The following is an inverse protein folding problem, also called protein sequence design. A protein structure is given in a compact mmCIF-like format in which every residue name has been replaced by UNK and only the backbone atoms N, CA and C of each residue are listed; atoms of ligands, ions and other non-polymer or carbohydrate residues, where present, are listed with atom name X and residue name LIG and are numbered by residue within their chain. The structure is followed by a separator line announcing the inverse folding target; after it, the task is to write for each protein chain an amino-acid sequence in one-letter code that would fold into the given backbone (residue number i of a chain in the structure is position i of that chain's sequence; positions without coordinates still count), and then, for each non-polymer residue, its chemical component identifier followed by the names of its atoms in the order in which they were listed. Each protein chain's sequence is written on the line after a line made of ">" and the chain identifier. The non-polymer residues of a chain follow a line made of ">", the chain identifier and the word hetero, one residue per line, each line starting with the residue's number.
data_IF_148281537711
#
_entry.id   IF_148281537711
#
_cell.length_a   1.000
_cell.length_b   1.000
_cell.length_c   1.000
_cell.angle_alpha   90.00
_cell.angle_beta   90.00
_cell.angle_gamma   90.00
#
_symmetry.space_group_name_H-M   'P 1'
#
loop_
_entity.id
_entity.type
_entity.pdbx_description
1 polymer ?
#
# COMPACT_ATOMS: atom_id res chain seq x y z
N UNK A 1 13.38 -19.13 -16.76
CA UNK A 1 14.70 -18.69 -17.31
C UNK A 1 14.92 -17.29 -17.64
N UNK A 2 14.88 -16.24 -17.52
CA UNK A 2 14.98 -15.03 -18.14
C UNK A 2 16.22 -15.14 -18.84
N UNK A 3 17.07 -14.94 -18.55
CA UNK A 3 18.93 -15.42 -19.45
C UNK A 3 20.11 -16.03 -18.44
N UNK A 4 20.73 -16.28 -19.40
CA UNK A 4 21.64 -17.32 -18.89
C UNK A 4 23.21 -16.68 -19.85
N UNK A 5 24.27 -16.13 -19.27
CA UNK A 5 25.34 -15.48 -19.65
C UNK A 5 26.48 -16.58 -19.64
N UNK A 6 27.25 -16.71 -20.86
CA UNK A 6 28.59 -17.65 -20.23
C UNK A 6 29.72 -16.49 -20.34
N UNK A 7 30.44 -16.28 -19.12
CA UNK A 7 31.23 -15.27 -18.66
C UNK A 7 32.90 -16.08 -19.21
N UNK A 8 32.79 -17.24 -18.46
CA UNK A 8 33.85 -18.25 -18.54
C UNK A 8 33.94 -19.17 -18.48
N UNK A 9 34.83 -20.09 -18.93
CA UNK A 9 34.83 -21.75 -18.63
C UNK A 9 34.36 -22.30 -17.57
N UNK A 10 34.76 -21.88 -16.13
CA UNK A 10 33.91 -21.80 -14.93
C UNK A 10 32.87 -21.15 -14.11
N UNK A 11 32.14 -20.06 -15.08
CA UNK A 11 31.23 -19.06 -14.91
C UNK A 11 30.10 -18.71 -15.38
N UNK A 12 28.79 -19.03 -15.18
CA UNK A 12 27.63 -18.62 -15.70
C UNK A 12 27.17 -17.64 -15.29
N UNK A 13 26.76 -16.93 -15.44
CA UNK A 13 25.26 -15.78 -14.99
C UNK A 13 23.94 -15.95 -15.27
N UNK A 14 22.90 -16.34 -14.49
CA UNK A 14 21.28 -16.60 -14.99
C UNK A 14 20.80 -15.96 -14.47
N UNK A 15 19.82 -15.65 -14.94
CA UNK A 15 18.54 -14.56 -14.17
C UNK A 15 17.14 -15.72 -14.23
N UNK A 16 16.82 -15.96 -13.03
CA UNK A 16 15.47 -16.33 -12.83
C UNK A 16 14.49 -15.85 -12.43
N UNK A 17 13.41 -15.94 -12.79
CA UNK A 17 12.36 -15.59 -11.93
C UNK A 17 11.69 -16.30 -11.36
N UNK A 18 11.30 -16.56 -9.86
CA UNK A 18 10.73 -17.94 -9.11
C UNK A 18 9.50 -16.50 -8.84
N UNK A 19 8.20 -17.80 -9.15
CA UNK A 19 6.83 -17.63 -9.88
C UNK A 19 6.62 -17.37 -7.75
N UNK A 20 5.69 -16.17 -7.51
CA UNK A 20 4.76 -16.65 -6.29
C UNK A 20 4.23 -18.19 -5.88
N UNK A 21 3.80 -18.76 -6.61
CA UNK A 21 3.67 -20.21 -6.35
C UNK A 21 4.66 -21.05 -6.34
N UNK A 22 5.64 -20.87 -6.63
CA UNK A 22 6.53 -21.71 -6.66
C UNK A 22 6.87 -23.07 -5.61
N UNK A 23 6.64 -24.23 -5.37
CA UNK A 23 6.79 -24.91 -4.13
C UNK A 23 7.86 -24.72 -3.32
N UNK A 24 7.92 -24.92 -2.08
CA UNK A 24 8.74 -24.58 -1.72
C UNK A 24 10.41 -25.87 -1.24
N UNK A 25 10.88 -25.23 -1.08
CA UNK A 25 12.43 -26.35 -1.59
C UNK A 25 13.74 -26.59 -1.83
N UNK A 26 14.69 -27.17 -1.69
CA UNK A 26 15.81 -27.59 -3.06
C UNK A 26 14.96 -27.59 -4.31
N UNK A 27 16.40 -26.83 -4.80
CA UNK A 27 16.11 -26.87 -6.27
C UNK A 27 17.64 -27.42 -7.30
N UNK A 28 17.57 -28.40 -8.15
CA UNK A 28 19.01 -28.94 -8.85
C UNK A 28 19.29 -27.58 -9.64
N UNK A 29 20.30 -27.56 -9.58
CA UNK A 29 21.11 -26.62 -10.74
C UNK A 29 21.52 -27.18 -11.87
N UNK A 30 21.16 -27.45 -13.38
CA UNK A 30 22.21 -28.82 -14.26
C UNK A 30 22.31 -27.90 -15.19
N UNK A 31 23.45 -27.48 -15.42
CA UNK A 31 24.25 -27.08 -16.81
C UNK A 31 24.44 -27.72 -17.73
N UNK A 32 24.40 -27.26 -18.85
CA UNK A 32 24.39 -28.24 -20.27
C UNK A 32 24.93 -27.47 -21.33
N UNK A 33 26.31 -28.04 -21.49
CA UNK A 33 27.62 -28.04 -22.36
C UNK A 33 26.62 -27.96 -23.97
N UNK A 34 27.16 -27.03 -24.71
CA UNK A 34 27.12 -26.52 -26.33
C UNK A 34 27.64 -28.66 -26.84
N UNK A 35 28.11 -29.17 -26.24
CA UNK A 35 28.51 -31.00 -26.80
C UNK A 35 27.28 -31.85 -25.99
N UNK A 36 26.03 -31.05 -25.22
CA UNK A 36 25.56 -31.98 -24.82
C UNK A 36 25.77 -32.75 -23.58
N UNK A 37 26.60 -32.08 -22.87
CA UNK A 37 27.42 -33.30 -21.79
C UNK A 37 26.41 -32.15 -20.09
N UNK A 38 26.54 -33.16 -19.64
CA UNK A 38 25.79 -31.96 -18.50
C UNK A 38 26.47 -32.28 -16.68
N UNK A 39 26.77 -30.43 -16.22
CA UNK A 39 26.24 -31.29 -14.98
C UNK A 39 25.42 -30.66 -14.18
N UNK A 40 25.10 -31.30 -12.82
CA UNK A 40 24.17 -30.91 -11.93
C UNK A 40 24.94 -30.69 -10.76
N UNK A 41 24.74 -29.97 -9.81
CA UNK A 41 24.32 -29.55 -8.17
C UNK A 41 23.23 -29.32 -7.80
N UNK A 42 23.03 -30.51 -7.31
CA UNK A 42 22.17 -30.83 -6.64
C UNK A 42 22.24 -30.34 -5.49
N UNK A 43 20.42 -29.65 -4.91
CA UNK A 43 20.26 -28.52 -4.03
C UNK A 43 20.71 -27.21 -4.49
N UNK A 44 21.21 -26.72 -5.39
CA UNK A 44 22.11 -25.90 -5.85
C UNK A 44 21.28 -24.10 -5.80
N UNK A 45 20.13 -24.43 -5.63
CA UNK A 45 19.71 -23.48 -4.94
C UNK A 45 17.74 -23.42 -4.34
N UNK A 46 17.45 -22.88 -2.76
CA UNK A 46 16.15 -23.50 -1.77
C UNK A 46 15.43 -21.78 -2.63
N UNK A 47 13.97 -22.82 -2.68
CA UNK A 47 12.72 -21.49 -2.67
C UNK A 47 12.28 -21.52 -1.38
N UNK A 48 12.23 -20.32 -0.46
CA UNK A 48 11.38 -20.28 0.69
C UNK A 48 10.08 -19.57 0.38
N UNK A 49 9.02 -19.91 1.67
CA UNK A 49 8.04 -19.31 1.14
C UNK A 49 8.10 -17.67 1.58
N UNK A 50 7.28 -16.99 1.36
CA UNK A 50 7.25 -15.87 1.70
C UNK A 50 6.86 -15.45 2.81
N UNK A 51 7.35 -14.19 3.75
CA UNK A 51 7.02 -13.57 4.68
C UNK A 51 5.33 -13.54 4.86
N UNK A 52 5.24 -13.72 5.71
CA UNK A 52 3.61 -13.98 6.51
C UNK A 52 3.22 -12.45 5.85
N UNK A 53 2.21 -11.86 5.53
CA UNK A 53 1.55 -10.92 5.39
C UNK A 53 1.38 -10.71 7.31
N UNK A 54 1.54 -9.50 7.45
CA UNK A 54 1.08 -8.96 9.13
C UNK A 54 0.31 -7.55 8.97
N UNK A 55 -0.56 -7.02 9.54
CA UNK A 55 -1.00 -5.66 10.18
C UNK A 55 -0.56 -4.98 11.46
N UNK A 56 0.12 -4.38 11.37
CA UNK A 56 0.77 -3.70 13.10
C UNK A 56 0.38 -2.68 13.29
N UNK A 57 -0.22 -1.62 12.26
CA UNK A 57 -1.04 -0.46 13.18
C UNK A 57 -1.91 0.06 12.29
N UNK A 58 -2.96 0.62 12.29
CA UNK A 58 -3.95 1.18 11.92
C UNK A 58 -4.22 2.37 12.36
N UNK A 59 -4.58 3.56 12.03
CA UNK A 59 -4.95 4.73 12.12
C UNK A 59 -6.04 5.09 11.38
N UNK A 60 -7.22 5.98 11.57
CA UNK A 60 -7.90 6.78 10.62
C UNK A 60 -7.68 8.18 11.37
N UNK A 61 -8.01 9.65 10.85
CA UNK A 61 -7.52 10.60 11.33
C UNK A 61 -8.73 11.55 10.49
N UNK A 62 -9.28 13.09 11.52
CA UNK A 62 -9.89 13.82 10.16
C UNK A 62 -8.82 15.20 10.94
N UNK A 63 -8.82 15.77 9.88
CA UNK A 63 -8.38 17.18 10.35
C UNK A 63 -8.82 18.15 9.41
N UNK A 64 -8.94 19.07 10.07
CA UNK A 64 -9.07 20.54 9.12
C UNK A 64 -8.44 21.50 9.51
N UNK A 65 -7.17 21.75 8.69
CA UNK A 65 -6.33 22.46 9.15
C UNK A 65 -6.92 23.67 8.24
N UNK A 66 -6.30 24.88 9.59
CA UNK A 66 -6.94 26.18 9.09
C UNK A 66 -5.72 27.42 8.15
N UNK A 67 -4.80 27.17 8.10
CA UNK A 67 -3.79 27.25 6.84
C UNK A 67 -2.23 27.09 6.90
N UNK A 68 -1.40 26.32 6.14
CA UNK A 68 0.22 26.76 6.69
C UNK A 68 0.53 25.28 5.66
N UNK A 69 -0.20 24.58 4.40
CA UNK A 69 0.52 23.52 3.92
C UNK A 69 1.00 22.12 4.42
N UNK A 70 1.12 22.03 5.85
CA UNK A 70 1.61 21.06 6.61
C UNK A 70 0.77 20.42 7.50
N UNK A 71 0.77 19.20 7.42
CA UNK A 71 -0.37 18.71 8.81
C UNK A 71 0.56 17.67 9.26
N UNK A 72 0.57 17.26 10.71
CA UNK A 72 1.81 16.46 11.33
C UNK A 72 0.69 15.54 11.89
N UNK A 73 0.50 14.12 11.74
CA UNK A 73 -0.24 13.13 12.57
C UNK A 73 0.63 12.56 13.36
N UNK A 74 -0.23 11.95 14.57
CA UNK A 74 0.25 11.18 15.26
C UNK A 74 0.50 9.93 15.44
N UNK A 75 1.14 8.68 15.04
CA UNK A 75 0.81 7.12 14.94
C UNK A 75 0.21 6.36 16.07
N UNK A 76 -0.78 5.64 16.47
CA UNK A 76 -0.98 4.92 17.72
C UNK A 76 0.31 4.26 18.68
N UNK A 77 1.62 3.78 17.27
CA UNK A 77 2.72 3.37 18.26
C UNK A 77 4.02 3.58 17.00
N UNK A 78 5.33 3.70 17.72
CA UNK A 78 6.37 3.85 16.44
C UNK A 78 5.89 2.88 15.25
N UNK A 79 6.84 3.36 14.38
CA UNK A 79 7.00 2.55 13.14
C UNK A 79 8.15 1.39 13.27
N UNK A 80 7.92 0.29 13.36
CA UNK A 80 9.01 -0.59 12.94
C UNK A 80 9.85 -1.24 11.90
N UNK A 81 11.06 -1.31 11.80
CA UNK A 81 12.03 -1.46 11.00
C UNK A 81 10.99 -2.67 9.96
N UNK A 82 11.90 -1.95 8.42
CA UNK A 82 11.29 -3.25 7.18
C UNK A 82 10.24 -3.22 7.06
N UNK A 83 9.10 -2.60 7.70
CA UNK A 83 7.71 -2.41 7.36
C UNK A 83 7.21 -1.18 5.65
N UNK A 84 5.82 -1.54 5.79
CA UNK A 84 5.87 -0.94 4.67
C UNK A 84 4.83 0.16 4.91
N UNK A 85 4.54 1.74 5.13
CA UNK A 85 3.56 2.37 5.76
C UNK A 85 2.76 2.84 4.35
N UNK A 86 1.59 2.59 4.47
CA UNK A 86 0.67 3.08 3.68
C UNK A 86 -0.55 4.31 3.67
N UNK A 87 -0.53 5.21 3.58
CA UNK A 87 -1.11 6.08 3.80
C UNK A 87 -2.06 6.98 2.75
N UNK A 88 -3.56 6.44 3.11
CA UNK A 88 -4.82 6.88 1.95
C UNK A 88 -5.70 8.62 2.80
N UNK A 89 -5.96 8.68 1.37
CA UNK A 89 -6.20 9.89 2.40
C UNK A 89 -6.95 10.37 1.33
N UNK A 90 -8.40 11.56 1.37
CA UNK A 90 -8.78 12.21 1.19
C UNK A 90 -8.95 13.93 1.75
N UNK A 91 -8.98 14.92 0.75
CA UNK A 91 -8.63 15.70 0.98
C UNK A 91 -9.23 17.27 0.03
N UNK A 92 -9.24 18.27 0.96
CA UNK A 92 -9.81 19.33 -0.02
C UNK A 92 -8.79 20.76 0.41
N UNK A 93 -8.91 21.91 -0.37
CA UNK A 93 -8.66 22.20 -1.57
C UNK A 93 -7.26 22.32 -2.54
N UNK A 94 -6.52 21.85 -2.18
CA UNK A 94 -5.31 21.95 -2.76
C UNK A 94 -4.89 20.91 -2.40
N UNK A 95 -3.82 20.31 -3.34
CA UNK A 95 -2.86 18.88 -3.42
C UNK A 95 -1.97 18.84 -2.48
N UNK A 96 -2.04 17.50 -2.33
CA UNK A 96 -0.68 17.30 -1.82
C UNK A 96 0.36 16.75 -2.62
N UNK A 97 1.68 17.29 -2.09
CA UNK A 97 2.83 17.30 -3.04
C UNK A 97 3.85 16.25 -2.07
N UNK A 98 4.33 15.74 -1.07
CA UNK A 98 4.64 14.96 -0.46
C UNK A 98 4.02 14.17 1.12
N UNK A 99 4.89 12.94 1.37
CA UNK A 99 4.22 12.64 2.79
C UNK A 99 6.08 12.39 3.11
N UNK A 100 6.41 12.85 4.38
CA UNK A 100 6.95 12.37 5.07
C UNK A 100 7.08 11.84 6.53
N UNK A 101 8.17 11.10 7.43
CA UNK A 101 7.96 10.84 8.86
C UNK A 101 9.04 11.50 9.58
N UNK A 102 8.96 11.10 10.42
CA UNK A 102 10.14 11.42 11.62
C UNK A 102 11.78 10.76 11.71
N UNK A 103 11.47 9.44 10.73
CA UNK A 103 12.80 8.49 10.36
C UNK A 103 13.60 8.54 8.95
N UNK A 104 12.83 9.95 8.31
CA UNK A 104 13.96 10.07 6.94
C UNK A 104 13.31 9.25 6.30
N UNK A 105 12.39 8.49 6.03
CA UNK A 105 11.57 7.28 5.35
C UNK A 105 10.90 8.14 3.99
N UNK A 106 11.13 7.28 2.49
CA UNK A 106 11.36 7.64 1.39
C UNK A 106 9.77 7.30 0.70
N UNK A 107 9.19 7.69 0.76
CA UNK A 107 7.24 7.91 0.38
C UNK A 107 7.58 8.08 -1.27
N UNK A 108 6.56 7.19 -1.63
CA UNK A 108 6.28 7.24 -2.93
C UNK A 108 4.48 7.62 -3.12
N UNK A 109 4.53 8.05 -4.11
CA UNK A 109 3.02 8.69 -4.42
C UNK A 109 2.32 7.28 -5.31
N UNK A 110 1.39 6.94 -4.69
CA UNK A 110 0.64 5.94 -5.46
C UNK A 110 -0.36 6.28 -7.03
N UNK A 111 -0.53 7.38 -6.78
CA UNK A 111 -1.29 7.95 -8.06
C UNK A 111 -0.64 9.43 -8.76
N UNK A 112 -0.38 9.27 -10.09
CA UNK A 112 0.53 10.29 -10.69
C UNK A 112 0.01 11.64 -10.98
N UNK A 113 -1.72 11.73 -10.46
CA UNK A 113 -2.53 12.73 -10.24
C UNK A 113 -3.77 11.92 -9.20
N UNK A 114 -3.81 13.13 -8.62
CA UNK A 114 -5.22 13.10 -7.70
C UNK A 114 -6.40 13.07 -8.40
N UNK A 115 -7.33 12.25 -7.80
CA UNK A 115 -8.78 11.78 -8.25
C UNK A 115 -9.25 13.02 -7.85
N UNK A 116 -9.76 13.57 -8.59
CA UNK A 116 -11.02 14.64 -8.24
C UNK A 116 -12.41 14.11 -8.61
N UNK A 117 -13.11 14.46 -7.20
CA UNK A 117 -14.33 14.37 -7.16
C UNK A 117 -15.32 15.09 -6.35
N UNK A 118 -16.25 15.13 -7.79
CA UNK A 118 -17.20 16.22 -7.59
C UNK A 118 -18.34 15.67 -7.00
N UNK A 119 -19.05 15.73 -5.47
CA UNK A 119 -20.48 15.97 -5.55
C UNK A 119 -21.71 17.22 -5.89
N UNK A 120 -22.52 17.17 -5.21
CA UNK A 120 -23.97 18.41 -5.11
C UNK A 120 -23.47 19.16 -4.06
N UNK A 121 -22.40 20.26 -3.99
CA UNK A 121 -22.21 20.75 -2.68
C UNK A 121 -20.85 20.27 -1.80
N UNK A 122 -20.35 19.62 -2.25
CA UNK A 122 -18.55 19.15 -1.59
C UNK A 122 -17.56 18.63 -2.87
N UNK A 123 -16.52 18.74 -2.58
CA UNK A 123 -15.84 18.67 -3.79
C UNK A 123 -14.45 17.56 -2.80
N UNK A 124 -13.78 16.57 -3.17
CA UNK A 124 -12.73 16.09 -2.65
C UNK A 124 -11.50 15.79 -3.15
N UNK A 125 -10.10 15.60 -3.56
CA UNK A 125 -9.40 14.90 -4.11
C UNK A 125 -8.79 13.85 -3.27
N UNK A 126 -8.32 12.55 -3.84
CA UNK A 126 -8.17 11.42 -3.41
C UNK A 126 -6.70 10.69 -4.35
N UNK A 127 -5.52 10.96 -3.07
CA UNK A 127 -4.42 9.75 -3.26
C UNK A 127 -3.89 9.20 -2.20
N UNK A 128 -3.15 8.44 -2.12
CA UNK A 128 -2.24 8.03 -1.26
C UNK A 128 -0.69 8.03 -1.71
N UNK A 129 0.03 7.80 -0.24
CA UNK A 129 1.23 7.40 -0.55
C UNK A 129 1.87 6.44 0.42
N UNK A 130 3.09 5.63 0.35
CA UNK A 130 3.69 4.57 0.53
C UNK A 130 5.49 4.62 1.06
N UNK A 131 5.26 4.49 2.18
CA UNK A 131 6.73 4.22 2.13
C UNK A 131 7.25 2.45 2.15
N UNK A 132 7.96 2.16 1.16
CA UNK A 132 8.02 0.45 0.81
C UNK A 132 8.64 -0.50 1.91
N UNK A 133 9.51 0.42 2.72
CA UNK A 133 10.66 0.14 4.36
C UNK A 133 11.02 1.20 4.95
N UNK A 134 10.01 1.23 5.74
CA UNK A 134 10.30 2.24 7.42
C UNK A 134 11.55 1.74 8.31
N UNK A 135 12.70 2.74 8.44
CA UNK A 135 13.40 2.97 9.12
C UNK A 135 12.99 2.58 10.85
N UNK A 136 11.49 2.65 11.21
CA UNK A 136 11.25 2.56 12.44
C UNK A 136 11.68 3.88 13.23
N UNK A 137 11.15 3.47 14.58
CA UNK A 137 11.03 4.17 15.74
C UNK A 137 10.19 5.66 15.97
N UNK A 138 9.95 5.94 14.43
CA UNK A 138 8.80 7.15 14.63
C UNK A 138 7.63 7.04 14.59
N UNK A 139 6.70 8.19 15.52
CA UNK A 139 5.59 8.04 15.66
C UNK A 139 4.60 9.34 14.64
N UNK A 140 5.49 10.13 14.38
CA UNK A 140 5.64 11.29 13.54
C UNK A 140 5.45 11.49 12.06
N UNK A 141 3.98 11.50 11.21
CA UNK A 141 3.83 11.65 10.23
C UNK A 141 3.30 12.98 9.32
N UNK A 142 3.97 13.35 8.47
CA UNK A 142 3.83 14.92 8.11
C UNK A 142 3.30 14.67 6.40
N UNK A 143 2.05 15.51 6.61
CA UNK A 143 1.32 15.09 4.91
C UNK A 143 1.43 17.43 4.46
N UNK A 144 2.20 17.61 3.33
CA UNK A 144 2.77 18.60 2.97
C UNK A 144 1.82 18.74 1.56
N UNK A 145 1.18 19.62 1.70
CA UNK A 145 0.24 20.03 0.30
C UNK A 145 0.71 21.19 -0.08
N UNK A 146 0.04 21.93 -1.34
CA UNK A 146 0.97 22.62 -2.37
C UNK A 146 0.41 23.91 -1.98
N UNK A 147 -0.80 23.74 -0.84
CA UNK A 147 -1.08 24.86 -0.27
C UNK A 147 -1.65 24.70 1.25
N UNK A 148 -2.66 25.36 1.73
CA UNK A 148 -3.69 25.42 3.12
C UNK A 148 -4.81 24.30 2.25
N UNK A 149 -5.15 23.56 3.18
CA UNK A 149 -5.87 22.36 2.75
C UNK A 149 -6.57 22.81 4.15
N UNK A 150 -7.89 22.98 3.82
CA UNK A 150 -9.31 23.16 4.86
C UNK A 150 -10.22 21.60 5.60
N UNK A 151 -9.79 21.07 4.75
CA UNK A 151 -10.17 19.10 4.91
C UNK A 151 -9.38 18.07 4.70
N UNK A 152 -9.27 17.31 5.43
CA UNK A 152 -7.94 15.75 5.11
C UNK A 152 -9.06 15.18 6.13
N UNK A 153 -9.24 13.83 5.42
CA UNK A 153 -9.30 12.57 6.28
C UNK A 153 -8.44 11.70 5.62
N UNK A 154 -8.05 11.03 6.48
CA UNK A 154 -6.86 10.09 6.71
C UNK A 154 -6.72 8.44 6.78
N UNK A 155 -6.53 7.05 6.18
CA UNK A 155 -6.69 6.02 6.53
C UNK A 155 -4.93 5.75 6.50
N UNK A 156 -4.40 4.99 7.93
CA UNK A 156 -2.53 4.62 7.88
C UNK A 156 -2.81 3.01 8.00
N UNK A 157 -2.09 2.05 7.45
CA UNK A 157 -1.98 1.07 8.04
C UNK A 157 0.02 1.15 7.72
N UNK A 158 0.58 0.00 8.84
CA UNK A 158 1.67 -0.29 8.89
C UNK A 158 1.35 -1.96 8.87
N UNK A 159 2.26 -2.41 7.61
CA UNK A 159 2.14 -3.97 6.91
C UNK A 159 3.69 -4.65 7.06
N UNK A 160 3.73 -5.42 7.59
CA UNK A 160 4.73 -6.39 7.35
C UNK A 160 4.93 -7.17 6.66
N UNK A 161 5.86 -7.87 5.66
CA UNK A 161 5.91 -8.96 5.04
C UNK A 161 5.35 -9.00 3.84
N UNK A 162 5.00 -7.26 2.80
CA UNK A 162 5.06 -7.34 1.81
C UNK A 162 6.47 -6.95 1.19
N UNK A 163 6.72 -6.84 -0.27
CA UNK A 163 8.10 -7.04 -1.21
C UNK A 163 8.49 -5.51 -1.03
N UNK A 164 9.66 -5.15 -0.14
CA UNK A 164 10.24 -4.35 0.11
C UNK A 164 10.77 -3.71 -0.82
N UNK A 165 10.78 -4.29 -2.35
CA UNK A 165 11.14 -3.42 -3.68
C UNK A 165 9.89 -3.00 -4.31
N UNK A 166 9.04 -3.47 -4.55
CA UNK A 166 7.32 -3.34 -5.38
C UNK A 166 6.54 -3.51 -4.30
N UNK A 167 6.01 -3.44 -3.24
CA UNK A 167 4.84 -3.17 -2.45
C UNK A 167 3.52 -3.31 -3.39
N UNK A 168 4.17 -2.46 -4.02
CA UNK A 168 2.04 -1.80 -5.00
C UNK A 168 2.87 -2.15 -6.11
N UNK A 169 1.34 -3.00 -7.00
CA UNK A 169 0.83 -3.55 -8.47
C UNK A 169 -0.15 -3.21 -9.55
N UNK A 170 -0.99 -2.75 -7.94
CA UNK A 170 -2.47 -2.23 -8.48
C UNK A 170 -2.98 -1.00 -7.68
N UNK A 171 -4.06 -0.23 -8.81
CA UNK A 171 -4.82 0.15 -7.74
C UNK A 171 -6.07 0.55 -8.39
N UNK A 172 -7.11 1.03 -7.85
CA UNK A 172 -8.21 1.51 -8.38
C UNK A 172 -9.16 2.06 -7.34
N UNK A 173 -10.00 3.16 -7.59
CA UNK A 173 -11.21 3.45 -7.52
C UNK A 173 -12.53 3.87 -7.93
N UNK A 174 -13.76 3.54 -6.86
CA UNK A 174 -14.93 3.69 -7.03
C UNK A 174 -15.95 4.64 -6.56
N UNK A 175 -16.43 5.34 -6.96
CA UNK A 175 -17.14 6.44 -6.58
C UNK A 175 -18.83 5.98 -6.56
N UNK A 176 -19.39 6.32 -5.71
CA UNK A 176 -20.60 6.67 -5.83
C UNK A 176 -21.28 7.89 -5.36
N UNK A 177 -22.18 8.37 -6.58
CA UNK A 177 -22.57 10.06 -6.40
C UNK A 177 -24.24 9.91 -5.80
N UNK A 178 -24.61 8.97 -4.99
CA UNK A 178 -25.92 8.42 -4.32
C UNK A 178 -25.18 8.01 -3.10
N UNK A 179 -26.34 7.96 -2.20
CA UNK A 179 -25.63 7.87 -1.09
C UNK A 179 -26.65 5.75 -1.63
N UNK A 180 -25.33 5.01 -1.16
CA UNK A 180 -25.48 3.27 -1.56
C UNK A 180 -25.96 2.76 0.10
N UNK A 181 -26.25 1.85 0.12
CA UNK A 181 -26.42 1.24 1.27
C UNK A 181 -25.31 -0.12 1.90
N UNK A 182 -24.90 -0.20 0.72
CA UNK A 182 -23.41 -0.74 0.70
C UNK A 182 -22.17 0.30 -0.03
N UNK A 183 -21.03 -0.44 0.49
CA UNK A 183 -20.05 0.89 0.30
C UNK A 183 -19.12 -0.67 -0.70
N UNK A 184 -18.82 0.04 -1.92
CA UNK A 184 -17.97 -0.86 -2.86
C UNK A 184 -16.60 -0.21 -3.17
N UNK A 185 -15.62 -0.95 -3.60
CA UNK A 185 -14.17 -0.43 -3.72
C UNK A 185 -14.13 -0.95 -5.44
N UNK A 186 -13.09 -0.19 -6.15
CA UNK A 186 -13.29 -1.05 -7.42
C UNK A 186 -12.27 -2.35 -7.37
N UNK A 187 -12.96 -3.17 -8.37
CA UNK A 187 -12.06 -4.66 -8.28
C UNK A 187 -10.48 -4.42 -8.71
N UNK A 188 -9.33 -4.72 -8.10
CA UNK A 188 -8.52 -5.57 -8.54
C UNK A 188 -8.39 -6.37 -8.84
N UNK A 189 -7.47 -6.54 -9.52
CA UNK A 189 -6.59 -8.11 -9.97
C UNK A 189 -5.59 -8.81 -9.14
N UNK A 190 -5.90 -9.64 -8.55
CA UNK A 190 -4.81 -10.20 -7.46
C UNK A 190 -4.14 -11.16 -8.59
N UNK A 191 -2.97 -10.86 -8.45
CA UNK A 191 -2.19 -12.15 -9.90
C UNK A 191 -1.13 -13.20 -8.84
N UNK A 192 -1.38 -12.88 -7.41
CA UNK A 192 -0.55 -13.58 -6.67
C UNK A 192 -1.56 -14.07 -5.53
N UNK A 193 -1.17 -14.95 -4.85
CA UNK A 193 -1.42 -15.69 -3.50
C UNK A 193 -0.62 -15.08 -2.33
N UNK A 194 -1.45 -14.41 -1.32
CA UNK A 194 -0.68 -14.26 -0.80
C UNK A 194 -0.69 -12.12 -0.54
N UNK A 195 -1.44 -11.35 -1.02
CA UNK A 195 -1.29 -10.17 -1.46
C UNK A 195 -2.20 -9.76 -0.27
N UNK A 196 -1.53 -8.33 0.25
CA UNK A 196 -2.79 -7.49 0.88
C UNK A 196 -3.17 -6.53 0.38
N UNK A 197 -4.59 -5.78 0.04
CA UNK A 197 -5.09 -4.96 -0.43
C UNK A 197 -6.02 -4.02 0.93
N UNK A 198 -5.22 -2.81 0.52
CA UNK A 198 -5.34 -1.61 1.35
C UNK A 198 -6.88 -0.69 0.66
N UNK A 199 -7.88 -0.90 1.52
CA UNK A 199 -9.05 0.36 0.96
C UNK A 199 -8.78 1.27 2.34
N UNK A 200 -9.69 2.70 1.96
CA UNK A 200 -10.37 3.44 2.58
C UNK A 200 -11.33 4.16 2.15
N UNK A 201 -12.52 4.62 2.71
CA UNK A 201 -13.47 5.62 2.28
C UNK A 201 -14.03 6.51 3.04
N UNK A 202 -14.44 7.49 2.32
CA UNK A 202 -14.15 9.18 2.96
C UNK A 202 -15.57 9.90 2.93
N UNK A 203 -16.38 10.39 3.54
CA UNK A 203 -17.34 11.39 3.18
C UNK A 203 -17.23 12.26 4.35
N UNK A 204 -17.65 13.39 3.28
CA UNK A 204 -17.57 14.96 4.35
C UNK A 204 -18.97 15.41 5.52
N UNK A 205 -20.15 14.47 4.64
CA UNK A 205 -21.29 15.13 5.54
C UNK A 205 -22.21 13.71 5.66
N UNK A 206 -22.56 14.14 6.66
CA UNK A 206 -23.96 12.85 7.03
C UNK A 206 -23.87 11.77 8.12
N UNK A 207 -22.51 11.37 9.04
CA UNK A 207 -22.10 10.70 9.22
C UNK A 207 -22.28 8.94 9.07
N UNK A 208 -22.70 8.98 7.71
CA UNK A 208 -22.69 7.29 7.23
C UNK A 208 -21.84 6.63 8.16
N UNK A 209 -22.31 5.77 8.82
CA UNK A 209 -21.34 4.46 9.53
C UNK A 209 -21.33 3.86 8.30
N UNK A 210 -19.84 2.95 8.28
CA UNK A 210 -19.40 2.17 6.97
C UNK A 210 -19.98 0.89 7.56
N UNK A 211 -21.38 0.49 7.85
CA UNK A 211 -21.65 -0.83 7.95
C UNK A 211 -22.07 -1.88 7.20
N UNK A 212 -21.89 -1.54 5.88
CA UNK A 212 -21.89 -2.28 5.06
C UNK A 212 -20.84 -2.03 4.05
N UNK A 213 -19.78 -3.02 4.08
CA UNK A 213 -18.75 -3.30 2.96
C UNK A 213 -19.31 -4.19 2.20
N UNK A 214 -18.82 -4.19 0.68
CA UNK A 214 -18.61 -4.86 -0.09
C UNK A 214 -18.54 -6.47 0.51
N UNK A 215 -18.80 -7.71 0.21
CA UNK A 215 -18.17 -8.85 0.82
C UNK A 215 -16.66 -8.89 0.50
N UNK A 216 -16.25 -9.51 1.98
CA UNK A 216 -14.29 -9.82 1.45
C UNK A 216 -13.56 -8.76 2.14
N UNK A 217 -14.20 -7.63 2.70
CA UNK A 217 -13.56 -6.57 3.43
C UNK A 217 -13.83 -6.92 5.04
N UNK A 218 -12.83 -6.35 5.70
CA UNK A 218 -12.81 -6.28 6.94
C UNK A 218 -12.70 -4.37 7.48
N UNK A 219 -13.76 -3.92 8.10
CA UNK A 219 -13.71 -2.76 8.70
C UNK A 219 -12.22 -2.60 10.13
N UNK A 220 -11.47 -2.07 9.95
CA UNK A 220 -10.57 -2.36 10.49
C UNK A 220 -10.03 -0.93 11.39
N UNK A 221 -10.22 0.37 11.11
CA UNK A 221 -10.75 1.81 12.02
C UNK A 221 -11.65 2.03 11.03
N UNK A 222 -12.14 3.45 12.35
CA UNK A 222 -13.24 4.58 11.78
C UNK A 222 -13.29 5.69 12.86
N UNK A 223 -12.83 7.29 12.05
CA UNK A 223 -13.26 7.93 12.38
C UNK A 223 -14.63 9.10 12.20
N UNK A 224 -15.39 9.39 13.09
CA UNK A 224 -16.03 9.91 12.84
C UNK A 224 -15.78 11.34 13.64
N UNK A 225 -15.86 12.34 12.53
CA UNK A 225 -15.86 14.04 13.29
C UNK A 225 -16.77 14.38 13.89
N UNK A 226 -16.73 15.70 14.81
CA UNK A 226 -17.92 16.23 15.50
C UNK A 226 -18.79 17.01 14.25
N UNK A 227 -18.21 17.27 12.84
CA UNK A 227 -18.96 17.89 11.93
C UNK A 227 -19.76 16.96 10.90
N UNK A 228 -19.62 15.78 10.75
CA UNK A 228 -19.95 15.03 10.61
C UNK A 228 -19.31 14.35 9.07
N UNK A 229 -18.18 14.26 9.29
CA UNK A 229 -16.90 13.86 8.10
C UNK A 229 -16.77 12.43 8.68
N UNK A 230 -16.43 11.51 7.68
CA UNK A 230 -16.25 9.93 7.88
C UNK A 230 -15.07 9.31 7.26
N UNK A 231 -14.23 8.86 8.13
CA UNK A 231 -13.28 7.88 7.26
C UNK A 231 -12.93 6.55 7.95
N UNK A 232 -13.29 5.64 6.62
CA UNK A 232 -13.29 4.55 7.51
C UNK A 232 -12.01 3.74 6.57
N UNK A 233 -11.10 2.77 7.43
CA UNK A 233 -10.30 2.02 6.71
C UNK A 233 -10.68 0.58 6.39
N UNK A 234 -10.06 -0.11 5.54
CA UNK A 234 -10.75 -1.37 5.22
C UNK A 234 -9.61 -2.62 4.86
N UNK A 235 -9.39 -3.41 5.07
CA UNK A 235 -8.34 -4.67 4.50
C UNK A 235 -9.07 -6.10 3.97
N UNK A 236 -8.30 -6.45 3.28
CA UNK A 236 -8.34 -7.63 3.48
C UNK A 236 -6.64 -8.78 2.75
N UNK A 237 -6.48 -9.85 2.89
CA UNK A 237 -5.30 -10.34 2.44
C UNK A 237 -6.32 -11.41 1.67
N UNK A 238 -5.45 -12.10 0.16
CA UNK A 238 -6.01 -12.74 -0.43
C UNK A 238 -4.95 -13.65 -0.58
#
# INVERSE_FOLDING_TARGET
>A
MNSCTFNSATQLTASITISSAAAVGSRNVTVTNPDNQTGTLTNGFSVSAPPAISLIQKATFSREPTSGGTVTLTLPQATATGHTLIVGMSFWPLDISSVTDGSGDAFTRGLTTSIFHNVSGSATYTNFYYAKSTAGGTTSLTLNFSGGSTFLLVAVAEVAGLDPAAPLDQSGYHESLTATTAWSSAAVTTTTANEYLFSWAATEAGKPLCSSPASGWTIESQTNDPKKATVCWLDRIV
#
